data_IF_950321192260
#
_entry.id   IF_950321192260
#
_cell.length_a   1.000
_cell.length_b   1.000
_cell.length_c   1.000
_cell.angle_alpha   90.00
_cell.angle_beta   90.00
_cell.angle_gamma   90.00
#
_symmetry.space_group_name_H-M   'P 1'
#
loop_
_entity.id
_entity.type
_entity.pdbx_description
1 polymer ?
#
# COMPACT_ATOMS: atom_id res chain seq x y z
N UNK A 1 3.33 -1.27 -24.36
CA UNK A 1 2.03 -1.35 -24.33
C UNK A 1 1.49 -0.57 -22.88
N UNK A 2 1.00 0.82 -22.21
CA UNK A 2 0.91 1.36 -21.29
C UNK A 2 0.05 1.09 -20.65
N UNK A 3 0.14 0.33 -19.60
CA UNK A 3 -0.72 -0.01 -18.70
C UNK A 3 -1.33 0.86 -17.71
N UNK A 4 -2.49 1.77 -17.47
CA UNK A 4 -3.13 2.88 -17.51
C UNK A 4 -3.36 2.64 -15.88
N UNK A 5 -2.52 3.77 -15.27
CA UNK A 5 -2.67 3.40 -13.79
C UNK A 5 -3.40 5.02 -13.51
N UNK A 6 -4.26 4.09 -12.21
CA UNK A 6 -5.22 4.98 -11.41
C UNK A 6 -4.45 5.11 -9.99
N UNK A 7 -4.23 6.63 -10.07
CA UNK A 7 -3.57 7.07 -8.77
C UNK A 7 -4.16 7.75 -8.23
N UNK A 8 -4.35 7.29 -6.74
CA UNK A 8 -5.09 7.78 -5.47
C UNK A 8 -3.83 8.26 -4.42
N UNK A 9 -4.58 9.35 -3.44
CA UNK A 9 -3.71 9.54 -2.43
C UNK A 9 -4.67 9.40 -1.29
N UNK A 10 -4.06 9.00 -0.24
CA UNK A 10 -4.55 8.93 1.01
C UNK A 10 -3.76 9.35 2.14
N UNK A 11 -4.17 9.63 3.35
CA UNK A 11 -3.76 9.86 4.39
C UNK A 11 -4.00 8.53 5.58
N UNK A 12 -2.87 7.86 6.04
CA UNK A 12 -3.23 7.03 7.14
C UNK A 12 -2.06 6.65 8.19
N UNK A 13 -2.40 6.89 9.39
CA UNK A 13 -2.22 6.85 10.53
C UNK A 13 -1.32 8.19 10.77
N UNK A 14 -1.57 9.58 9.60
CA UNK A 14 -0.81 10.75 9.55
C UNK A 14 0.14 10.43 8.52
N UNK A 15 0.43 9.44 7.77
CA UNK A 15 1.06 9.01 6.67
C UNK A 15 1.03 9.54 5.27
N UNK A 16 1.25 10.65 4.56
CA UNK A 16 0.62 10.35 3.02
C UNK A 16 0.84 9.22 1.92
N UNK A 17 -0.14 8.45 1.80
CA UNK A 17 0.18 7.71 0.70
C UNK A 17 -0.32 7.86 -0.78
N UNK A 18 0.39 7.79 -1.84
CA UNK A 18 0.38 7.47 -3.29
C UNK A 18 -0.24 6.06 -3.39
N UNK A 19 -1.15 5.78 -4.08
CA UNK A 19 -1.74 4.47 -4.47
C UNK A 19 -1.69 4.31 -5.57
N UNK A 20 -0.90 3.40 -6.93
CA UNK A 20 -1.15 3.42 -8.01
C UNK A 20 -1.68 1.82 -8.55
N UNK A 21 -2.72 1.78 -9.06
CA UNK A 21 -3.60 0.87 -9.60
C UNK A 21 -3.45 0.50 -10.95
N UNK A 22 -3.14 -0.20 -11.44
CA UNK A 22 -3.06 -0.79 -12.59
C UNK A 22 -3.73 -2.32 -13.05
N UNK A 23 -5.46 -2.48 -12.98
CA UNK A 23 -6.07 -3.07 -13.12
C UNK A 23 -6.19 -4.56 -14.21
N UNK A 24 -5.41 -4.07 -15.62
CA UNK A 24 -4.49 -4.95 -16.47
C UNK A 24 -3.38 -4.63 -16.27
N UNK A 25 -2.15 -4.93 -15.48
CA UNK A 25 -1.00 -4.59 -15.73
C UNK A 25 -0.30 -6.09 -16.66
N UNK A 26 -0.75 -6.79 -17.03
CA UNK A 26 -0.50 -7.43 -18.15
C UNK A 26 -1.56 -8.01 -18.84
N UNK A 27 -1.30 -8.11 -20.26
CA UNK A 27 -2.29 -8.15 -20.98
C UNK A 27 -2.30 -9.36 -21.51
N UNK A 28 -2.34 -10.27 -20.59
CA UNK A 28 -2.35 -11.65 -20.73
C UNK A 28 -3.93 -12.01 -20.45
N UNK A 29 -4.48 -12.56 -21.32
CA UNK A 29 -6.22 -13.21 -20.58
C UNK A 29 -6.02 -14.74 -20.21
N UNK A 30 -5.03 -15.22 -19.96
CA UNK A 30 -4.97 -16.25 -19.35
C UNK A 30 -4.29 -16.23 -18.01
N UNK A 31 -3.66 -15.23 -17.21
CA UNK A 31 -3.37 -15.03 -16.32
C UNK A 31 -3.05 -13.23 -15.76
N UNK A 32 -4.29 -12.79 -15.41
CA UNK A 32 -4.93 -11.24 -15.46
C UNK A 32 -4.22 -10.64 -14.14
N UNK A 33 -2.86 -10.35 -14.10
CA UNK A 33 -2.50 -9.77 -13.35
C UNK A 33 -2.53 -8.36 -13.14
N UNK A 34 -2.84 -7.51 -11.86
CA UNK A 34 -3.31 -6.72 -11.64
C UNK A 34 -1.87 -5.62 -10.57
N UNK A 35 -1.18 -4.51 -10.80
CA UNK A 35 -0.23 -3.93 -10.09
C UNK A 35 -0.63 -2.97 -9.08
N UNK A 36 -0.36 -3.42 -8.02
CA UNK A 36 -0.70 -1.91 -6.62
C UNK A 36 0.50 -1.66 -6.21
N UNK A 37 0.75 -0.64 -6.40
CA UNK A 37 1.95 0.53 -6.30
C UNK A 37 0.99 0.98 -4.66
N UNK A 38 2.56 1.15 -3.74
CA UNK A 38 2.05 2.17 -2.16
C UNK A 38 3.38 2.96 -2.14
N UNK A 39 3.60 4.17 -2.40
CA UNK A 39 4.41 5.07 -2.47
C UNK A 39 4.22 5.77 -1.25
N UNK A 40 5.07 5.81 -0.19
CA UNK A 40 4.50 6.76 0.88
C UNK A 40 5.31 8.15 0.85
N UNK A 41 4.86 9.27 1.30
CA UNK A 41 5.29 10.47 0.92
C UNK A 41 6.79 11.04 1.99
N UNK A 42 7.91 10.76 1.62
CA UNK A 42 8.83 11.03 1.78
C UNK A 42 9.77 10.27 2.35
N UNK A 43 9.22 9.20 1.66
CA UNK A 43 9.90 7.59 1.61
C UNK A 43 9.70 6.76 3.39
N UNK A 44 8.75 7.60 3.91
CA UNK A 44 8.92 7.27 4.99
C UNK A 44 8.18 5.51 5.35
N UNK A 45 9.18 5.06 6.30
CA UNK A 45 8.89 3.26 6.64
C UNK A 45 7.52 2.97 6.66
N UNK A 46 7.11 1.85 5.93
CA UNK A 46 5.52 1.17 6.45
C UNK A 46 5.19 0.29 6.94
N UNK A 47 4.34 -0.55 6.99
CA UNK A 47 4.40 -1.76 8.09
C UNK A 47 4.92 -2.40 6.72
N UNK A 48 4.25 -2.40 5.74
CA UNK A 48 4.37 -3.01 3.98
C UNK A 48 5.83 -3.08 3.39
N UNK A 49 6.78 -2.29 3.80
CA UNK A 49 7.93 -1.56 3.31
C UNK A 49 8.70 -0.93 4.20
N UNK A 50 10.23 -1.69 4.48
CA UNK A 50 10.48 -0.62 5.07
C UNK A 50 11.61 0.83 4.38
N UNK A 51 11.54 1.05 2.49
CA UNK A 51 11.84 1.99 2.24
C UNK A 51 10.97 2.64 1.85
N UNK A 52 9.56 2.94 2.07
CA UNK A 52 8.38 3.61 2.15
C UNK A 52 7.75 2.98 0.45
N UNK A 53 8.35 2.44 -0.49
CA UNK A 53 7.72 2.12 -1.67
C UNK A 53 7.30 0.04 -1.37
N UNK A 54 6.48 -0.22 -2.01
CA UNK A 54 5.82 -1.59 -2.40
C UNK A 54 5.35 -1.76 -3.46
N UNK A 55 5.55 -2.84 -4.04
CA UNK A 55 4.85 -3.29 -5.24
C UNK A 55 4.28 -4.72 -5.08
N UNK A 56 2.83 -4.57 -5.59
CA UNK A 56 2.05 -5.87 -5.01
C UNK A 56 1.71 -6.70 -6.33
N UNK A 57 1.46 -7.42 -6.65
CA UNK A 57 0.66 -8.27 -7.58
C UNK A 57 0.05 -8.91 -7.58
N UNK A 58 -1.49 -9.24 -7.72
CA UNK A 58 -2.73 -9.42 -6.80
C UNK A 58 -3.46 -9.75 -8.36
N UNK A 59 -4.82 -9.88 -8.40
CA UNK A 59 -5.60 -10.39 -9.21
C UNK A 59 -6.90 -9.21 -8.66
N UNK A 60 -7.03 -8.67 -10.19
CA UNK A 60 -8.36 -7.56 -10.27
C UNK A 60 -9.08 -7.68 -8.96
N UNK A 61 -10.30 -8.94 -9.30
CA UNK A 61 -11.23 -9.49 -8.61
C UNK A 61 -11.16 -9.51 -6.99
N UNK A 62 -10.07 -9.94 -6.48
CA UNK A 62 -9.93 -10.10 -4.90
C UNK A 62 -9.85 -8.28 -4.63
N UNK A 63 -8.80 -7.08 -5.07
CA UNK A 63 -8.62 -6.22 -5.17
C UNK A 63 -10.47 -5.20 -5.24
N UNK A 64 -11.56 -6.10 -5.98
CA UNK A 64 -12.95 -5.11 -6.51
C UNK A 64 -13.37 -5.57 -5.36
N UNK A 65 -13.55 -7.26 -4.69
CA UNK A 65 -14.20 -7.82 -3.95
C UNK A 65 -13.91 -6.42 -2.49
N UNK A 66 -13.02 -6.56 -2.38
CA UNK A 66 -12.00 -5.57 -0.88
C UNK A 66 -13.01 -4.17 -0.78
N UNK A 67 -13.75 -3.98 -2.20
CA UNK A 67 -14.33 -2.54 -2.26
C UNK A 67 -13.52 -1.85 -3.10
N UNK A 68 -11.94 -2.05 -3.38
CA UNK A 68 -11.11 -1.43 -4.51
C UNK A 68 -9.79 -1.12 -3.84
N UNK A 69 -9.03 -0.77 -4.84
CA UNK A 69 -7.74 -0.68 -4.50
C UNK A 69 -7.36 0.56 -3.26
N UNK A 70 -7.96 1.14 -2.93
CA UNK A 70 -8.24 2.32 -1.44
C UNK A 70 -8.29 1.34 -0.74
N UNK A 71 -9.39 0.69 -0.91
CA UNK A 71 -10.04 -0.05 0.32
C UNK A 71 -9.14 -1.41 1.20
N UNK A 72 -8.63 -1.97 -0.39
CA UNK A 72 -7.60 -3.33 -0.01
C UNK A 72 -6.44 -2.85 0.47
N UNK A 73 -5.39 -1.47 0.23
CA UNK A 73 -4.11 -0.91 0.40
C UNK A 73 -4.43 -0.54 2.20
N UNK A 74 -5.80 0.31 2.58
CA UNK A 74 -5.81 0.70 3.61
C UNK A 74 -5.92 -0.78 4.74
N UNK A 75 -6.99 -1.86 4.48
CA UNK A 75 -6.70 -2.79 4.91
C UNK A 75 -5.76 -3.72 5.10
N UNK A 76 -4.70 -3.51 4.15
CA UNK A 76 -3.21 -4.30 3.87
C UNK A 76 -2.27 -3.81 4.93
N UNK A 77 -2.44 -2.69 5.33
CA UNK A 77 -1.42 -1.88 6.08
C UNK A 77 -2.12 -1.88 7.50
N UNK A 78 -3.00 -2.00 7.97
CA UNK A 78 -3.79 -1.92 9.11
C UNK A 78 -4.00 -3.39 9.58
N UNK A 79 -3.78 -4.60 8.65
CA UNK A 79 -3.33 -6.03 8.99
C UNK A 79 -1.66 -5.87 9.36
N UNK A 80 -0.78 -5.64 8.58
CA UNK A 80 0.50 -5.28 8.80
C UNK A 80 1.00 -4.60 9.55
N UNK A 81 0.15 -3.60 10.49
CA UNK A 81 0.35 -2.73 11.52
C UNK A 81 0.07 -3.46 12.68
N UNK A 82 -0.40 -4.44 12.99
CA UNK A 82 -0.71 -5.14 14.23
C UNK A 82 0.28 -5.93 14.57
N UNK A 83 1.42 -6.20 13.67
CA UNK A 83 2.66 -6.45 13.90
C UNK A 83 3.28 -5.87 14.97
N UNK A 84 4.05 -6.99 16.18
CA UNK A 84 4.45 -6.48 17.65
C UNK A 84 5.80 -5.49 16.89
N UNK A 85 6.43 -5.52 15.83
CA UNK A 85 7.64 -5.33 15.05
C UNK A 85 7.23 -3.40 14.67
N UNK A 86 5.67 -3.21 14.22
CA UNK A 86 5.60 -2.15 13.67
C UNK A 86 4.82 -1.42 14.87
N UNK A 87 4.27 -2.23 15.92
CA UNK A 87 3.83 -1.30 16.92
C UNK A 87 4.64 -0.81 17.95
N UNK A 88 6.04 -1.86 18.00
CA UNK A 88 7.25 -1.22 18.54
C UNK A 88 7.73 -0.52 18.06
N UNK A 89 7.90 -0.04 16.44
CA UNK A 89 8.39 1.17 15.91
C UNK A 89 7.90 2.14 16.11
N UNK A 90 6.49 2.40 16.01
CA UNK A 90 5.92 3.32 16.19
C UNK A 90 5.32 4.28 17.62
N UNK A 91 6.03 3.15 18.21
CA UNK A 91 6.18 3.59 20.51
C UNK A 91 7.24 4.49 20.32
N UNK A 92 8.27 3.74 19.52
CA UNK A 92 9.86 4.27 19.59
C UNK A 92 9.07 5.72 19.26
N UNK A 93 8.51 6.00 18.09
CA UNK A 93 8.77 7.09 17.22
C UNK A 93 8.29 8.44 18.16
N UNK A 94 6.97 8.33 19.20
CA UNK A 94 6.45 8.98 19.51
C UNK A 94 7.18 9.34 21.14
N UNK A 95 8.06 8.28 21.05
CA UNK A 95 8.66 8.67 22.55
C UNK A 95 10.19 9.45 22.26
N UNK A 96 10.60 9.22 20.96
CA UNK A 96 11.58 10.64 20.85
C UNK A 96 10.90 11.76 20.23
N UNK A 97 10.27 12.31 20.55
CA UNK A 97 9.54 13.47 20.61
C UNK A 97 9.23 14.72 21.58
N UNK A 98 9.80 13.66 23.10
CA UNK A 98 9.54 13.97 24.20
C UNK A 98 10.71 14.72 25.14
N UNK A 99 12.42 15.32 24.08
CA UNK A 99 12.90 16.02 24.70
C UNK A 99 13.08 17.38 23.86
#
# INVERSE_FOLDING_TARGET
MSSTYQSFRIEWQGIRIEIRWAPNWTNSSKYPVAHLELISDGRVKLPVTETGYRSHFTSREAVEEHGGPVAFAIAWLDHEAQSETWQCHVDQGKQLSLF
#
